data_IF_733724043355
#
_entry.id   IF_733724043355
#
_cell.length_a   1.000
_cell.length_b   1.000
_cell.length_c   1.000
_cell.angle_alpha   90.00
_cell.angle_beta   90.00
_cell.angle_gamma   90.00
#
_symmetry.space_group_name_H-M   'P 1'
#
loop_
_entity.id
_entity.type
_entity.pdbx_description
1 polymer ?
#
# COMPACT_ATOMS: atom_id res chain seq x y z
N UNK A 1 -53.19 -15.81 10.83
CA UNK A 1 -53.53 -17.08 11.56
C UNK A 1 -54.19 -18.10 10.71
N UNK A 2 -54.29 -17.69 9.77
CA UNK A 2 -54.71 -19.35 8.97
C UNK A 2 -53.82 -19.92 7.90
N UNK A 3 -52.39 -19.71 7.98
CA UNK A 3 -51.04 -19.94 7.57
C UNK A 3 -50.56 -21.67 8.77
N UNK A 4 -50.78 -21.27 10.08
CA UNK A 4 -50.63 -22.19 10.77
C UNK A 4 -51.41 -23.36 11.23
N UNK A 5 -52.84 -23.03 10.98
CA UNK A 5 -53.80 -24.16 10.84
C UNK A 5 -53.67 -25.35 9.67
N UNK A 6 -53.13 -24.66 8.65
CA UNK A 6 -53.14 -25.39 7.21
C UNK A 6 -51.94 -26.17 7.39
N UNK A 7 -50.92 -26.03 8.47
CA UNK A 7 -50.02 -26.95 8.21
C UNK A 7 -49.67 -28.02 9.76
N UNK A 8 -50.64 -27.56 10.73
CA UNK A 8 -50.98 -28.11 11.32
C UNK A 8 -51.80 -29.42 11.17
N UNK A 9 -52.88 -29.43 10.41
CA UNK A 9 -53.64 -30.35 9.57
C UNK A 9 -53.21 -31.17 8.78
N UNK A 10 -52.16 -30.57 7.94
CA UNK A 10 -51.28 -31.78 6.73
C UNK A 10 -50.20 -32.24 7.83
N UNK A 11 -49.81 -31.94 8.93
CA UNK A 11 -49.03 -33.00 9.94
C UNK A 11 -49.98 -33.82 10.73
N UNK A 12 -50.99 -33.62 10.52
CA UNK A 12 -52.17 -34.48 11.43
C UNK A 12 -52.54 -35.62 10.14
N UNK A 13 -52.97 -35.54 9.07
CA UNK A 13 -52.93 -36.02 8.23
C UNK A 13 -51.62 -37.06 7.66
N UNK A 14 -50.66 -36.36 7.86
CA UNK A 14 -49.05 -37.45 7.76
C UNK A 14 -49.27 -38.34 9.09
N UNK A 15 -49.30 -37.65 10.22
CA UNK A 15 -49.23 -38.89 10.97
C UNK A 15 -49.83 -39.68 11.67
N UNK A 16 -51.24 -39.68 11.04
CA UNK A 16 -52.48 -40.37 11.05
C UNK A 16 -52.13 -41.91 10.01
N UNK A 17 -50.93 -41.61 9.21
CA UNK A 17 -50.69 -42.68 8.00
C UNK A 17 -51.14 -44.33 8.31
N UNK A 18 -52.49 -44.68 7.72
CA UNK A 18 -52.73 -45.87 7.13
C UNK A 18 -51.17 -46.86 7.03
N UNK A 19 -51.36 -47.79 7.89
CA UNK A 19 -49.79 -48.72 8.03
C UNK A 19 -49.05 -48.83 5.97
N UNK A 20 -50.56 -48.65 4.91
CA UNK A 20 -49.58 -49.39 3.59
C UNK A 20 -49.17 -48.17 3.19
N UNK A 21 -49.30 -46.80 3.75
CA UNK A 21 -48.19 -45.36 3.22
C UNK A 21 -47.15 -45.51 3.99
N UNK A 22 -46.84 -45.71 4.86
CA UNK A 22 -45.52 -45.82 5.37
C UNK A 22 -44.80 -46.69 4.71
N UNK A 23 -45.14 -48.10 4.57
CA UNK A 23 -44.60 -49.05 3.81
C UNK A 23 -44.34 -48.41 2.33
N UNK A 24 -44.39 -47.71 2.12
CA UNK A 24 -44.71 -47.24 0.27
C UNK A 24 -43.50 -46.16 0.09
N UNK A 25 -43.74 -45.24 1.74
CA UNK A 25 -42.58 -44.12 1.48
C UNK A 25 -41.24 -44.72 2.04
N UNK A 26 -41.14 -45.89 2.70
CA UNK A 26 -39.96 -46.59 3.11
C UNK A 26 -39.44 -47.54 1.35
N UNK A 27 -40.50 -48.06 0.60
CA UNK A 27 -39.76 -48.48 -0.36
C UNK A 27 -39.63 -47.82 -1.46
N UNK A 28 -40.02 -46.44 -1.41
CA UNK A 28 -39.36 -45.33 -2.54
C UNK A 28 -38.19 -44.76 -2.09
N UNK A 29 -38.09 -44.94 -0.77
CA UNK A 29 -36.40 -44.51 0.22
C UNK A 29 -35.37 -45.51 -0.34
N UNK A 30 -35.86 -46.38 -0.54
CA UNK A 30 -35.29 -48.43 -0.93
C UNK A 30 -35.05 -47.81 -2.39
N UNK A 31 -35.96 -47.36 -3.55
CA UNK A 31 -35.52 -47.32 -4.32
C UNK A 31 -34.78 -46.10 -5.04
N UNK A 32 -34.64 -45.11 -4.58
CA UNK A 32 -33.74 -43.95 -4.39
C UNK A 32 -32.34 -44.08 -3.94
N UNK A 33 -32.14 -45.16 -3.53
CA UNK A 33 -30.47 -45.74 -4.01
C UNK A 33 -30.26 -46.51 -5.10
N UNK A 34 -31.03 -46.69 -5.87
CA UNK A 34 -30.86 -47.29 -7.20
C UNK A 34 -30.57 -46.52 -8.46
N UNK A 35 -30.96 -45.09 -8.14
CA UNK A 35 -30.73 -44.52 -9.55
C UNK A 35 -29.64 -43.84 -9.44
N UNK A 36 -28.68 -44.17 -10.23
CA UNK A 36 -27.31 -43.96 -10.82
C UNK A 36 -28.11 -42.75 -11.97
N UNK A 37 -27.06 -41.51 -11.94
CA UNK A 37 -27.80 -40.74 -12.91
C UNK A 37 -26.39 -41.05 -13.63
N UNK A 38 -27.08 -40.50 -15.09
CA UNK A 38 -26.22 -41.37 -16.17
C UNK A 38 -24.77 -40.07 -15.89
N UNK A 39 -23.99 -41.16 -16.31
CA UNK A 39 -22.46 -40.69 -16.32
C UNK A 39 -22.61 -39.17 -17.40
N UNK A 40 -22.44 -37.97 -17.03
CA UNK A 40 -21.62 -36.76 -17.80
C UNK A 40 -21.53 -35.89 -16.87
N UNK A 41 -20.06 -35.93 -15.70
CA UNK A 41 -18.77 -35.61 -15.77
C UNK A 41 -18.29 -36.12 -14.66
N UNK A 42 -17.57 -36.74 -14.73
CA UNK A 42 -16.54 -37.56 -14.20
C UNK A 42 -14.80 -36.85 -13.84
N UNK A 43 -15.00 -35.73 -15.34
CA UNK A 43 -13.23 -35.08 -15.44
C UNK A 43 -13.46 -33.76 -14.55
N UNK A 44 -14.71 -33.16 -14.01
CA UNK A 44 -14.55 -32.11 -12.57
C UNK A 44 -14.27 -32.73 -11.32
N UNK A 45 -12.97 -33.09 -10.98
CA UNK A 45 -12.41 -33.02 -9.96
C UNK A 45 -12.41 -31.66 -8.93
N UNK A 46 -13.38 -31.21 -8.61
CA UNK A 46 -13.86 -30.07 -8.02
C UNK A 46 -13.28 -30.19 -6.71
N UNK A 47 -12.34 -29.80 -6.15
CA UNK A 47 -11.44 -30.51 -4.80
C UNK A 47 -11.87 -28.85 -4.32
N UNK A 48 -13.36 -29.51 -3.00
CA UNK A 48 -14.02 -28.76 -2.31
C UNK A 48 -13.20 -28.07 -1.58
N UNK A 49 -12.04 -28.65 -0.92
CA UNK A 49 -10.76 -28.06 -0.46
C UNK A 49 -10.61 -26.61 -1.03
N UNK A 50 -9.79 -27.18 -1.96
CA UNK A 50 -9.22 -25.80 -2.79
C UNK A 50 -10.45 -24.74 -3.12
N UNK A 51 -11.51 -25.15 -3.16
CA UNK A 51 -12.37 -24.21 -3.66
C UNK A 51 -12.99 -23.61 -2.13
N UNK A 52 -12.95 -23.93 -1.01
CA UNK A 52 -13.40 -23.71 0.10
C UNK A 52 -12.24 -22.23 0.57
N UNK A 53 -10.93 -23.02 0.40
CA UNK A 53 -9.88 -22.18 0.15
C UNK A 53 -9.60 -20.80 -0.42
N UNK A 54 -9.89 -21.18 -1.95
CA UNK A 54 -10.19 -20.04 -3.03
C UNK A 54 -11.01 -18.72 -2.49
N UNK A 55 -12.76 -19.73 -1.91
CA UNK A 55 -13.42 -18.49 -1.80
C UNK A 55 -13.05 -18.14 -0.06
N UNK A 56 -12.64 -18.42 0.64
CA UNK A 56 -12.23 -18.00 1.71
C UNK A 56 -10.28 -17.11 1.71
N UNK A 57 -10.22 -16.84 0.33
CA UNK A 57 -9.03 -16.28 -0.03
C UNK A 57 -9.66 -14.39 -0.13
N UNK A 58 -10.46 -15.36 -0.85
CA UNK A 58 -11.36 -13.90 -1.98
C UNK A 58 -12.29 -13.42 -1.18
N UNK A 59 -12.91 -14.17 -0.49
CA UNK A 59 -13.68 -12.97 0.92
C UNK A 59 -12.97 -12.26 1.72
N UNK A 60 -11.49 -12.77 2.10
CA UNK A 60 -10.95 -11.93 3.09
C UNK A 60 -10.12 -10.72 2.69
N UNK A 61 -9.91 -10.89 0.98
CA UNK A 61 -9.46 -10.28 -0.28
C UNK A 61 -10.31 -8.45 0.05
N UNK A 62 -12.02 -8.73 -0.27
CA UNK A 62 -13.19 -8.53 -0.44
C UNK A 62 -13.30 -7.20 1.17
N UNK A 63 -13.42 -8.16 2.05
CA UNK A 63 -13.30 -7.40 2.96
C UNK A 63 -11.67 -6.37 3.54
N UNK A 64 -10.81 -6.92 3.24
CA UNK A 64 -9.61 -5.68 3.44
C UNK A 64 -9.96 -4.53 2.27
N UNK A 65 -10.00 -5.09 1.32
CA UNK A 65 -10.41 -3.77 0.32
C UNK A 65 -11.49 -2.94 0.84
N UNK A 66 -12.84 -3.10 1.24
CA UNK A 66 -13.65 -2.86 1.85
C UNK A 66 -13.27 -1.93 2.98
N UNK A 67 -12.71 -2.73 4.18
CA UNK A 67 -12.24 -1.47 5.30
C UNK A 67 -10.88 -0.51 4.86
N UNK A 68 -10.18 -0.78 3.56
CA UNK A 68 -9.56 0.19 3.43
C UNK A 68 -10.01 1.05 2.73
N UNK A 69 -11.26 1.29 1.86
CA UNK A 69 -11.77 1.85 1.31
C UNK A 69 -12.77 2.67 2.67
N UNK A 70 -13.09 2.00 3.49
CA UNK A 70 -13.37 2.76 4.55
C UNK A 70 -12.65 3.82 5.03
N UNK A 71 -10.87 3.48 5.62
CA UNK A 71 -10.53 3.49 5.87
C UNK A 71 -10.02 4.85 5.36
N UNK A 72 -10.05 5.17 4.13
CA UNK A 72 -9.28 6.09 2.82
C UNK A 72 -10.59 7.13 3.61
N UNK A 73 -11.68 6.73 3.89
CA UNK A 73 -12.73 8.00 3.35
C UNK A 73 -12.69 8.15 4.58
N UNK A 74 -12.57 7.90 5.46
CA UNK A 74 -12.93 8.19 7.00
C UNK A 74 -11.01 9.19 7.12
N UNK A 75 -9.94 9.21 6.64
CA UNK A 75 -9.18 9.63 6.72
C UNK A 75 -9.29 11.11 5.71
N UNK A 76 -9.90 10.65 4.70
CA UNK A 76 -10.28 12.29 4.03
C UNK A 76 -11.55 13.02 5.22
N UNK A 77 -11.69 12.95 6.04
CA UNK A 77 -12.90 13.94 6.45
C UNK A 77 -12.11 14.11 7.92
N UNK A 78 -10.74 14.37 8.36
CA UNK A 78 -10.02 14.38 9.06
C UNK A 78 -9.56 16.15 8.56
N UNK A 79 -9.87 16.88 9.19
CA UNK A 79 -9.02 17.98 8.89
C UNK A 79 -7.58 18.38 9.34
N UNK A 80 -6.46 17.56 9.46
CA UNK A 80 -5.64 17.23 9.53
C UNK A 80 -4.85 16.52 8.30
N UNK A 81 -5.15 15.39 8.48
CA UNK A 81 -5.07 14.56 7.63
C UNK A 81 -5.77 14.58 6.37
N UNK A 82 -6.56 14.91 6.12
CA UNK A 82 -7.19 14.63 4.78
C UNK A 82 -6.44 15.15 3.05
N UNK A 83 -5.50 16.12 3.53
CA UNK A 83 -5.39 16.87 2.50
C UNK A 83 -3.86 15.41 1.88
N UNK A 84 -3.54 14.67 2.73
CA UNK A 84 -2.27 14.25 2.40
C UNK A 84 -2.85 12.58 2.17
N UNK A 85 -4.15 12.54 2.72
CA UNK A 85 -4.94 11.01 2.16
C UNK A 85 -5.15 11.01 0.98
N UNK A 86 -5.87 12.34 0.31
CA UNK A 86 -6.18 13.15 -0.91
C UNK A 86 -5.05 12.80 -2.01
N UNK A 87 -3.73 13.49 -1.68
CA UNK A 87 -2.57 13.57 -2.55
C UNK A 87 -2.46 12.25 -2.51
N UNK A 88 -1.97 11.17 -1.67
CA UNK A 88 -1.54 9.72 -1.99
C UNK A 88 -2.56 9.12 -2.77
N UNK A 89 -3.85 9.27 -2.51
CA UNK A 89 -4.77 8.57 -3.49
C UNK A 89 -5.15 9.13 -4.86
N UNK A 90 -4.93 9.84 -5.21
CA UNK A 90 -4.82 10.77 -6.74
C UNK A 90 -3.37 10.10 -7.45
N UNK A 91 -2.38 10.57 -6.75
CA UNK A 91 -0.88 10.32 -7.59
C UNK A 91 -0.22 9.05 -6.91
N UNK A 92 -0.09 7.98 -7.44
CA UNK A 92 0.57 7.39 -7.15
C UNK A 92 1.46 6.86 -8.45
N UNK A 93 2.65 7.73 -9.19
CA UNK A 93 3.29 6.84 -10.25
C UNK A 93 3.84 5.66 -9.49
N UNK A 94 3.66 4.52 -10.36
CA UNK A 94 4.41 3.24 -10.24
C UNK A 94 5.99 3.29 -9.55
N UNK A 95 6.51 4.32 -10.02
CA UNK A 95 8.14 4.53 -9.69
C UNK A 95 7.81 5.17 -7.38
N UNK A 96 6.47 5.98 -7.49
CA UNK A 96 6.72 6.41 -5.81
C UNK A 96 6.13 5.43 -5.29
N UNK A 97 5.43 4.31 -5.61
CA UNK A 97 5.13 2.94 -4.49
C UNK A 97 6.52 2.64 -4.91
N UNK A 98 6.97 2.03 -5.16
CA UNK A 98 8.14 0.97 -5.56
C UNK A 98 9.71 1.72 -4.44
N UNK A 99 9.79 3.52 -4.55
CA UNK A 99 10.46 3.76 -3.94
C UNK A 99 10.47 4.16 -2.79
N UNK A 100 8.85 4.06 -1.94
CA UNK A 100 8.64 3.74 -0.59
C UNK A 100 8.65 2.25 -0.45
N UNK A 101 8.49 1.03 -1.74
CA UNK A 101 8.70 0.21 -0.69
C UNK A 101 10.17 -0.30 -0.74
N UNK A 102 10.96 0.50 -1.64
CA UNK A 102 12.37 -0.05 -1.14
C UNK A 102 13.11 0.83 0.03
N UNK A 103 12.18 1.68 1.07
CA UNK A 103 12.39 1.89 1.77
C UNK A 103 12.62 1.05 3.35
N UNK A 104 13.52 0.98 4.34
CA UNK A 104 13.23 0.78 5.22
C UNK A 104 11.75 0.60 6.55
N UNK A 105 11.28 -0.42 6.49
CA UNK A 105 10.00 -0.38 7.28
C UNK A 105 10.09 1.14 8.54
N UNK A 106 10.58 1.16 9.45
CA UNK A 106 11.05 2.22 9.78
C UNK A 106 11.60 3.82 9.46
N UNK A 107 11.98 4.28 8.04
CA UNK A 107 11.57 4.94 7.61
C UNK A 107 10.72 5.34 6.88
N UNK A 108 9.80 4.39 6.51
CA UNK A 108 8.60 4.33 6.18
C UNK A 108 7.48 4.77 7.19
N UNK A 109 7.82 4.41 7.92
CA UNK A 109 6.95 4.56 9.25
C UNK A 109 7.35 6.11 9.61
N UNK A 110 8.08 6.54 9.75
CA UNK A 110 9.01 7.83 9.77
C UNK A 110 8.27 9.02 8.94
N UNK A 111 8.19 8.81 7.89
CA UNK A 111 7.81 9.68 6.79
C UNK A 111 6.27 9.69 6.73
N UNK A 112 5.28 8.70 6.88
CA UNK A 112 4.04 8.84 6.76
C UNK A 112 3.84 9.39 8.07
N UNK A 113 3.79 9.19 9.03
CA UNK A 113 4.30 9.80 9.81
C UNK A 113 4.49 11.74 10.07
N UNK A 114 5.41 11.68 9.37
CA UNK A 114 6.02 13.07 9.11
C UNK A 114 5.03 13.63 8.51
N UNK A 115 5.15 13.03 7.42
CA UNK A 115 3.74 13.98 6.67
C UNK A 115 2.39 14.17 6.76
N UNK A 116 1.98 13.58 7.76
CA UNK A 116 0.52 13.63 8.20
C UNK A 116 0.54 14.36 9.37
N UNK A 117 1.71 14.89 9.86
CA UNK A 117 1.35 15.46 11.33
C UNK A 117 1.62 14.55 12.49
N UNK A 118 1.66 13.26 12.38
CA UNK A 118 1.32 12.73 13.73
C UNK A 118 2.25 11.93 14.06
N UNK A 119 3.58 12.80 13.97
CA UNK A 119 4.96 12.60 14.85
C UNK A 119 4.56 12.69 16.71
N UNK A 120 5.35 12.26 17.46
CA UNK A 120 5.24 12.43 18.86
C UNK A 120 6.28 13.59 19.47
N UNK A 121 5.83 15.00 18.55
CA UNK A 121 6.07 16.22 18.82
C UNK A 121 5.42 16.56 20.24
N UNK A 122 6.20 17.64 20.91
CA UNK A 122 5.18 17.86 22.08
C UNK A 122 4.07 18.29 22.35
N UNK A 123 3.52 19.27 20.93
CA UNK A 123 2.12 19.90 20.23
C UNK A 123 0.93 18.45 20.26
N UNK A 124 1.85 17.49 19.73
CA UNK A 124 1.13 16.15 19.42
C UNK A 124 1.12 15.28 20.58
N UNK A 125 1.95 15.05 21.37
CA UNK A 125 1.77 14.61 22.76
C UNK A 125 0.87 15.10 23.75
N UNK A 126 0.76 16.81 23.71
CA UNK A 126 0.15 17.54 24.84
C UNK A 126 -1.55 17.30 23.88
N UNK A 127 -1.71 17.21 22.86
CA UNK A 127 -3.26 17.27 22.26
C UNK A 127 -3.54 15.81 22.78
N UNK A 128 -2.49 15.01 22.40
CA UNK A 128 -3.01 13.03 22.88
C UNK A 128 -3.32 13.39 24.72
N UNK A 129 -3.17 14.14 25.46
CA UNK A 129 -3.30 14.15 26.97
C UNK A 129 -2.13 12.89 27.55
N UNK A 130 -1.26 13.27 26.82
CA UNK A 130 -0.07 12.42 27.15
C UNK A 130 1.08 13.03 27.84
N UNK A 131 1.38 14.43 27.75
CA UNK A 131 1.69 16.03 28.12
C UNK A 131 1.41 16.84 28.73
N UNK A 132 1.64 17.73 29.62
CA UNK A 132 1.09 18.70 30.32
C UNK A 132 1.42 19.82 29.70
N UNK A 133 2.51 19.84 28.92
CA UNK A 133 2.87 21.02 28.39
C UNK A 133 3.52 20.50 26.64
N UNK A 134 3.21 21.64 26.02
CA UNK A 134 3.50 21.70 24.34
C UNK A 134 4.71 21.89 23.99
N UNK A 135 5.35 22.67 25.25
CA UNK A 135 6.57 23.85 25.27
C UNK A 135 7.91 22.85 24.41
N UNK A 136 8.74 23.39 23.34
CA UNK A 136 10.23 22.97 22.92
C UNK A 136 10.92 23.19 24.29
N UNK A 137 11.25 21.62 24.25
CA UNK A 137 12.35 21.41 25.39
C UNK A 137 13.83 22.30 25.11
N UNK A 138 13.67 22.40 23.92
CA UNK A 138 15.12 23.12 23.34
C UNK A 138 15.29 24.47 23.72
N UNK A 139 14.17 25.28 23.17
CA UNK A 139 14.41 26.74 23.28
C UNK A 139 13.25 26.91 24.49
N UNK A 140 12.28 26.41 25.24
CA UNK A 140 11.52 26.63 25.97
C UNK A 140 10.64 28.15 25.86
N UNK A 141 10.49 28.33 24.42
CA UNK A 141 9.74 29.66 24.16
C UNK A 141 8.05 29.14 23.66
N UNK A 142 8.79 28.64 22.74
CA UNK A 142 7.99 28.21 21.47
C UNK A 142 6.92 26.58 21.79
N UNK A 143 5.70 26.37 21.23
CA UNK A 143 5.16 25.35 21.00
C UNK A 143 6.01 24.70 20.21
N UNK A 144 6.53 23.28 20.16
CA UNK A 144 7.23 22.13 19.80
C UNK A 144 6.39 21.54 18.61
N UNK A 145 5.65 22.36 17.45
CA UNK A 145 5.34 21.46 16.42
C UNK A 145 6.05 20.92 15.52
N UNK A 146 5.73 20.39 14.36
CA UNK A 146 6.62 19.69 13.39
C UNK A 146 7.81 20.34 13.09
N UNK A 147 7.10 21.68 12.04
CA UNK A 147 7.53 22.55 11.79
C UNK A 147 8.61 23.66 12.58
N UNK A 148 8.20 23.47 13.97
CA UNK A 148 9.40 24.21 14.93
C UNK A 148 10.51 23.14 14.93
N UNK A 149 10.61 22.02 15.07
CA UNK A 149 11.63 21.34 15.36
C UNK A 149 12.41 21.33 14.01
N UNK A 150 11.61 20.97 13.25
CA UNK A 150 12.54 20.80 11.96
C UNK A 150 13.06 22.30 11.21
N UNK A 151 12.53 23.46 11.65
CA UNK A 151 12.74 24.88 10.66
C UNK A 151 12.63 26.03 11.61
N UNK A 152 12.26 25.96 12.71
CA UNK A 152 11.80 27.10 13.46
C UNK A 152 12.36 27.19 14.77
N UNK A 153 13.21 26.63 15.73
CA UNK A 153 13.64 26.24 16.92
C UNK A 153 15.16 26.97 16.78
N UNK A 154 14.94 28.60 16.82
CA UNK A 154 16.74 29.30 17.26
C UNK A 154 17.44 28.57 17.75
N UNK A 155 17.26 27.36 19.03
CA UNK A 155 18.51 26.82 19.57
C UNK A 155 18.88 25.75 19.00
N UNK A 156 18.58 25.32 18.00
CA UNK A 156 18.46 24.26 17.15
C UNK A 156 19.39 25.00 16.06
N UNK A 157 18.88 26.10 15.67
CA UNK A 157 19.58 26.45 15.01
C UNK A 157 20.83 27.23 15.08
N UNK A 158 21.43 28.13 16.19
CA UNK A 158 22.27 28.06 16.40
C UNK A 158 23.25 26.91 16.76
N UNK A 159 23.21 25.68 17.13
CA UNK A 159 23.47 24.20 17.46
C UNK A 159 24.08 23.85 15.85
N UNK A 160 23.53 24.43 14.68
CA UNK A 160 24.06 24.00 13.64
C UNK A 160 22.93 22.74 13.21
N UNK A 161 22.25 22.59 13.67
CA UNK A 161 21.23 20.87 13.87
C UNK A 161 20.83 21.41 11.88
N UNK A 162 20.47 22.35 11.53
CA UNK A 162 19.77 22.45 10.36
C UNK A 162 20.58 22.49 9.13
N UNK A 163 21.95 22.89 9.43
CA UNK A 163 23.28 22.70 8.43
C UNK A 163 23.59 21.20 7.82
N UNK A 164 23.43 20.57 9.14
CA UNK A 164 23.61 19.59 9.52
C UNK A 164 23.24 18.06 9.10
N UNK A 165 21.70 18.68 8.70
CA UNK A 165 20.78 17.89 8.43
C UNK A 165 20.53 18.05 6.86
N UNK A 166 20.89 19.01 6.11
CA UNK A 166 20.75 19.41 4.80
C UNK A 166 22.36 19.26 4.22
N UNK A 167 23.29 19.14 4.83
CA UNK A 167 24.54 18.70 4.28
C UNK A 167 24.64 17.04 4.27
N UNK A 168 24.17 16.50 5.36
CA UNK A 168 23.83 14.78 4.84
C UNK A 168 22.59 14.09 4.14
N UNK A 169 21.82 15.13 3.57
CA UNK A 169 21.19 15.00 2.69
C UNK A 169 21.82 14.80 1.17
N UNK A 170 22.22 16.22 1.31
CA UNK A 170 23.56 17.10 -0.01
C UNK A 170 24.28 15.50 -0.35
N UNK A 171 25.33 15.06 1.03
CA UNK A 171 26.08 14.23 0.64
C UNK A 171 25.61 12.34 -0.10
N UNK A 172 24.43 12.63 0.62
CA UNK A 172 23.20 11.32 -0.47
C UNK A 172 23.05 11.85 -1.92
N UNK A 173 22.47 13.06 -2.11
CA UNK A 173 22.18 13.16 -3.31
C UNK A 173 23.82 13.41 -4.03
N UNK A 174 25.07 13.75 -3.96
CA UNK A 174 25.90 13.61 -4.52
C UNK A 174 26.64 12.35 -4.76
N UNK A 175 26.33 11.48 -3.78
CA UNK A 175 26.87 10.26 -3.92
C UNK A 175 26.33 9.68 -4.90
N UNK A 176 24.96 9.82 -5.01
CA UNK A 176 24.03 9.42 -6.00
C UNK A 176 24.23 9.77 -7.54
N UNK A 177 24.63 10.71 -7.85
CA UNK A 177 25.38 11.97 -8.92
C UNK A 177 26.22 11.34 -9.29
N UNK A 178 27.23 11.20 -8.22
CA UNK A 178 28.55 10.56 -8.89
C UNK A 178 28.85 9.36 -9.19
N UNK A 179 27.99 8.10 -8.80
CA UNK A 179 27.38 6.95 -9.49
C UNK A 179 26.85 7.16 -10.43
N UNK A 180 25.53 7.69 -10.66
CA UNK A 180 24.96 7.60 -12.35
C UNK A 180 25.54 8.72 -12.44
N UNK A 181 26.35 8.87 -13.33
CA UNK A 181 27.13 10.38 -13.93
C UNK A 181 27.04 9.51 -15.20
N UNK A 182 26.71 10.16 -16.34
CA UNK A 182 27.08 9.22 -17.36
C UNK A 182 28.30 9.41 -17.79
N UNK A 183 28.85 8.38 -18.43
CA UNK A 183 30.32 8.83 -19.16
C UNK A 183 30.57 9.89 -19.58
N UNK A 184 31.65 10.53 -19.69
CA UNK A 184 31.83 11.81 -20.25
C UNK A 184 31.51 11.38 -22.27
N UNK A 185 31.15 12.03 -22.68
CA UNK A 185 31.22 12.06 -24.61
C UNK A 185 32.68 11.79 -24.67
N UNK A 186 32.63 10.60 -25.43
CA UNK A 186 33.62 10.56 -25.97
C UNK A 186 33.92 11.74 -27.16
N UNK A 187 35.53 12.17 -26.54
CA UNK A 187 35.59 13.20 -27.81
C UNK A 187 35.92 12.96 -28.83
N UNK A 188 35.37 13.70 -30.08
CA UNK A 188 35.78 12.87 -31.48
C UNK A 188 37.22 12.82 -31.40
N UNK A 189 37.64 11.17 -31.87
CA UNK A 189 39.11 11.47 -32.36
C UNK A 189 39.26 13.19 -33.31
N UNK A 190 40.49 13.63 -32.79
CA UNK A 190 40.59 14.81 -33.71
C UNK A 190 41.56 13.54 -35.18
N UNK A 191 40.27 13.88 -36.33
CA UNK A 191 40.92 13.10 -37.39
C UNK A 191 41.60 14.31 -38.30
N UNK A 192 42.93 14.19 -37.88
CA UNK A 192 43.93 14.94 -38.83
C UNK A 192 43.73 15.46 -40.20
N UNK A 193 42.90 16.63 -40.46
CA UNK A 193 42.80 16.94 -41.64
C UNK A 193 43.80 16.74 -42.72
N UNK A 194 44.02 15.55 -43.10
CA UNK A 194 44.73 15.29 -44.20
C UNK A 194 44.21 16.50 -45.45
N UNK A 195 45.64 17.50 -45.37
CA UNK A 195 45.08 18.20 -46.35
C UNK A 195 46.06 19.47 -46.17
N UNK A 196 47.26 19.69 -45.64
CA UNK A 196 48.17 20.54 -46.30
C UNK A 196 49.34 20.02 -46.89
N UNK A 197 49.45 19.94 -48.06
CA UNK A 197 50.78 19.81 -49.09
C UNK A 197 51.46 20.58 -48.43
N UNK A 198 52.72 20.59 -47.77
CA UNK A 198 53.80 21.11 -47.28
C UNK A 198 54.46 21.05 -48.64
N UNK A 199 54.18 22.32 -49.46
CA UNK A 199 55.48 23.30 -50.32
C UNK A 199 56.29 23.59 -49.59
N UNK A 200 57.37 22.50 -49.78
CA UNK A 200 58.95 22.91 -49.70
C UNK A 200 59.49 24.26 -50.04
N UNK A 201 59.98 25.21 -49.56
CA UNK A 201 60.55 26.12 -50.18
C UNK A 201 62.12 25.81 -50.85
N UNK A 202 62.10 26.57 -52.04
CA UNK A 202 63.10 26.34 -52.87
C UNK A 202 64.40 26.47 -52.16
N UNK A 203 65.72 25.62 -51.72
CA UNK A 203 66.89 25.98 -51.58
C UNK A 203 67.32 26.63 -52.95
N UNK A 204 67.93 27.94 -52.16
CA UNK A 204 68.76 29.08 -53.00
C UNK A 204 70.00 28.47 -52.39
N UNK A 205 71.27 27.94 -53.58
CA UNK A 205 72.43 27.84 -53.68
C UNK A 205 73.29 28.84 -54.11
N UNK A 206 74.41 29.41 -53.23
CA UNK A 206 74.96 30.55 -53.62
C UNK A 206 75.22 31.57 -54.66
#
# INVERSE_FOLDING_TARGET
>A
MYKKQQASRMVQLFMSGDPGVRKAADEREKQRSKFKPAMFVDDLHIDRAQTRRALSGAVKTLLAEEEADQNHLHLCQLSSQREMARVWGEYSPQLWVKAVQSLPPEVMKFAINASSNTLPTNANLHLWGKKNSDVCRLCQEARQSLSHVLNNCQVAMELRRYSKRHDEVLKVIGAFIRANRPPPPLRPHYRPSFGYLLISPPHYSN
#
